data_IF_471708713771
#
_entry.id   IF_471708713771
#
_cell.length_a   1.000
_cell.length_b   1.000
_cell.length_c   1.000
_cell.angle_alpha   90.00
_cell.angle_beta   90.00
_cell.angle_gamma   90.00
#
_symmetry.space_group_name_H-M   'P 1'
#
loop_
_entity.id
_entity.type
_entity.pdbx_description
1 polymer ?
#
# COMPACT_ATOMS: atom_id res chain seq x y z
N UNK A 1 -26.11 9.95 12.40
CA UNK A 1 -26.59 9.13 11.12
C UNK A 1 -26.48 7.61 11.61
N UNK A 2 -27.01 6.81 11.49
CA UNK A 2 -26.53 5.29 12.27
C UNK A 2 -25.61 4.84 10.82
N UNK A 3 -24.42 4.29 11.66
CA UNK A 3 -23.40 3.86 10.83
C UNK A 3 -23.24 2.11 10.69
N UNK A 4 -23.60 2.14 9.18
CA UNK A 4 -23.87 0.02 9.69
C UNK A 4 -22.49 -0.14 9.16
N UNK A 5 -21.88 -0.99 9.83
CA UNK A 5 -21.02 -1.88 9.74
C UNK A 5 -20.88 -2.66 8.04
N UNK A 6 -19.80 -2.99 7.67
CA UNK A 6 -19.27 -3.44 6.71
C UNK A 6 -18.55 -4.95 7.41
N UNK A 7 -18.23 -4.71 8.33
CA UNK A 7 -17.47 -6.06 8.74
C UNK A 7 -18.81 -7.02 9.69
N UNK A 8 -19.68 -6.90 9.98
CA UNK A 8 -20.77 -7.34 10.84
C UNK A 8 -21.74 -8.14 9.71
N UNK A 9 -22.74 -8.70 10.21
CA UNK A 9 -24.12 -9.56 9.46
C UNK A 9 -25.23 -8.06 9.45
N UNK A 10 -25.82 -8.68 7.99
CA UNK A 10 -27.04 -8.54 8.19
C UNK A 10 -28.17 -8.26 9.34
N UNK A 11 -28.19 -9.45 10.05
CA UNK A 11 -28.90 -9.63 11.45
C UNK A 11 -28.79 -8.72 12.02
N UNK A 12 -27.06 -8.41 12.52
CA UNK A 12 -26.45 -7.72 13.42
C UNK A 12 -26.70 -6.04 13.25
N UNK A 13 -27.01 -6.07 12.14
CA UNK A 13 -26.93 -4.33 11.94
C UNK A 13 -28.21 -3.51 11.17
N UNK A 14 -29.09 -4.88 11.30
CA UNK A 14 -30.48 -4.05 10.52
C UNK A 14 -31.50 -3.65 11.81
N UNK A 15 -31.22 -3.70 13.05
CA UNK A 15 -31.87 -2.94 13.92
C UNK A 15 -31.64 -1.26 13.76
N UNK A 16 -30.36 -1.14 13.08
CA UNK A 16 -30.07 0.10 12.93
C UNK A 16 -30.43 0.76 12.04
N UNK A 17 -31.40 -0.38 10.67
CA UNK A 17 -31.84 0.47 9.21
C UNK A 17 -33.00 0.37 9.47
N UNK A 18 -33.73 -0.62 10.46
CA UNK A 18 -35.31 -0.44 10.47
C UNK A 18 -36.10 0.69 10.77
N UNK A 19 -34.96 1.74 11.30
CA UNK A 19 -35.27 2.97 12.51
C UNK A 19 -35.76 3.90 11.61
N UNK A 20 -34.66 3.81 10.23
CA UNK A 20 -34.34 4.88 9.26
C UNK A 20 -36.21 4.75 8.16
N UNK A 21 -36.50 6.12 7.75
CA UNK A 21 -37.91 6.20 6.83
C UNK A 21 -37.68 5.31 5.40
N UNK A 22 -35.95 5.43 4.80
CA UNK A 22 -35.77 5.04 3.76
C UNK A 22 -36.01 3.06 3.85
N UNK A 23 -35.46 2.81 4.94
CA UNK A 23 -35.91 1.24 4.56
C UNK A 23 -37.25 1.06 4.46
N UNK A 24 -38.65 1.53 4.35
CA UNK A 24 -39.77 0.95 3.93
C UNK A 24 -39.53 1.12 2.22
N UNK A 25 -38.62 2.05 1.64
CA UNK A 25 -38.80 2.49 0.17
C UNK A 25 -38.33 1.58 -0.53
N UNK A 26 -37.59 0.20 0.29
CA UNK A 26 -36.73 -0.71 -0.94
C UNK A 26 -37.91 -1.73 -0.26
N UNK A 27 -37.99 -3.33 -1.21
CA UNK A 27 -38.35 -4.49 -0.81
C UNK A 27 -37.48 -5.24 0.07
N UNK A 28 -37.54 -6.23 0.87
CA UNK A 28 -36.69 -7.09 1.25
C UNK A 28 -35.54 -7.65 0.32
N UNK A 29 -35.89 -8.15 -0.58
CA UNK A 29 -34.25 -8.40 -1.60
C UNK A 29 -33.53 -6.84 -2.24
N UNK A 30 -34.17 -5.68 -2.16
CA UNK A 30 -33.35 -4.51 -2.78
C UNK A 30 -32.44 -4.16 -1.51
N UNK A 31 -33.01 -4.63 -0.55
CA UNK A 31 -32.70 -4.49 1.41
C UNK A 31 -31.36 -5.03 1.00
N UNK A 32 -31.40 -6.16 0.62
CA UNK A 32 -30.24 -7.41 1.03
C UNK A 32 -29.18 -7.07 -0.43
N UNK A 33 -29.68 -6.72 -1.18
CA UNK A 33 -28.93 -6.07 -2.56
C UNK A 33 -27.79 -5.11 -1.61
N UNK A 34 -28.92 -4.21 -2.20
CA UNK A 34 -28.16 -2.86 -1.14
C UNK A 34 -26.60 -3.10 -0.48
N UNK A 35 -27.31 -3.94 0.77
CA UNK A 35 -26.37 -4.03 1.81
C UNK A 35 -25.12 -4.81 1.66
N UNK A 36 -25.75 -5.82 0.49
CA UNK A 36 -24.39 -6.46 -0.19
C UNK A 36 -23.31 -6.05 -0.74
N UNK A 37 -24.01 -4.89 -1.75
CA UNK A 37 -23.22 -4.15 -2.19
C UNK A 37 -22.39 -3.01 -1.62
N UNK A 38 -22.80 -2.46 -0.48
CA UNK A 38 -22.46 -1.80 0.43
C UNK A 38 -20.84 -2.18 1.19
N UNK A 39 -20.92 -3.71 1.47
CA UNK A 39 -20.19 -4.10 2.26
C UNK A 39 -19.48 -4.23 1.42
N UNK A 40 -19.53 -4.92 -0.15
CA UNK A 40 -18.55 -5.48 -1.15
C UNK A 40 -17.99 -3.79 -1.34
N UNK A 41 -18.58 -2.84 -1.63
CA UNK A 41 -17.83 -1.36 -1.91
C UNK A 41 -16.71 -0.97 -0.51
N UNK A 42 -17.57 -0.86 0.43
CA UNK A 42 -16.38 -0.50 2.01
C UNK A 42 -15.10 -1.57 1.77
N UNK A 43 -15.60 -2.60 1.59
CA UNK A 43 -13.92 -3.85 1.48
C UNK A 43 -13.04 -3.81 0.29
N UNK A 44 -13.44 -3.11 -0.22
CA UNK A 44 -12.80 -2.64 -1.72
C UNK A 44 -12.20 -1.51 -1.44
N UNK A 45 -12.65 -0.33 -1.03
CA UNK A 45 -12.40 1.02 -0.50
C UNK A 45 -11.29 0.62 1.00
N UNK A 46 -11.35 -0.04 1.54
CA UNK A 46 -10.33 -0.48 2.45
C UNK A 46 -8.52 -0.88 1.86
N UNK A 47 -9.00 -1.82 0.99
CA UNK A 47 -8.00 -3.03 0.30
C UNK A 47 -7.31 -1.62 -0.59
N UNK A 48 -8.24 -1.00 -0.87
CA UNK A 48 -7.27 -0.14 -2.16
C UNK A 48 -6.87 0.99 -1.27
N UNK A 49 -7.44 1.72 0.36
CA UNK A 49 -6.27 2.45 0.90
C UNK A 49 -5.23 1.84 1.54
N UNK A 50 -5.23 0.17 1.88
CA UNK A 50 -4.39 -0.27 2.52
C UNK A 50 -3.33 -0.39 1.66
N UNK A 51 -3.78 -0.66 0.75
CA UNK A 51 -2.89 -0.59 -0.32
C UNK A 51 -2.09 0.75 -0.89
N UNK A 52 -2.73 1.60 -1.54
CA UNK A 52 -2.21 2.43 -1.60
C UNK A 52 -1.30 3.64 -0.42
N UNK A 53 -1.53 3.58 0.64
CA UNK A 53 -1.01 3.89 2.03
C UNK A 53 0.67 2.82 2.00
N UNK A 54 0.23 1.65 1.31
CA UNK A 54 1.70 1.06 1.44
C UNK A 54 2.71 1.15 0.41
N UNK A 55 2.08 1.37 -0.97
CA UNK A 55 2.71 2.16 -1.95
C UNK A 55 3.17 3.18 -1.95
N UNK A 56 2.72 4.52 -1.40
CA UNK A 56 3.27 5.47 -0.82
C UNK A 56 4.48 5.42 0.10
N UNK A 57 4.53 4.42 1.07
CA UNK A 57 5.40 4.64 1.74
C UNK A 57 6.76 3.25 1.14
N UNK A 58 6.52 2.77 0.18
CA UNK A 58 7.27 2.05 -0.30
C UNK A 58 8.41 2.99 -1.30
N UNK A 59 7.19 4.09 -2.18
CA UNK A 59 7.92 5.21 -2.68
C UNK A 59 8.61 6.06 -1.89
N UNK A 60 8.29 6.21 -0.79
CA UNK A 60 9.15 7.97 -0.24
C UNK A 60 10.18 6.81 0.18
N UNK A 61 10.23 5.75 0.72
CA UNK A 61 11.36 5.09 0.99
C UNK A 61 12.36 4.55 0.03
N UNK A 62 11.98 4.59 -1.37
CA UNK A 62 12.55 4.38 -2.66
C UNK A 62 13.46 5.66 -3.16
N UNK A 63 12.25 6.55 -2.76
CA UNK A 63 13.16 8.76 -2.94
C UNK A 63 14.35 8.60 -1.80
N UNK A 64 14.11 8.36 -0.75
CA UNK A 64 15.53 8.51 0.21
C UNK A 64 16.45 7.77 -0.16
N UNK A 65 16.47 6.40 -1.00
CA UNK A 65 17.69 5.67 -1.48
C UNK A 65 18.34 6.24 -2.28
N UNK A 66 17.16 6.88 -3.33
CA UNK A 66 17.75 7.67 -4.59
C UNK A 66 18.71 8.97 -3.86
N UNK A 67 18.35 9.77 -3.41
CA UNK A 67 18.79 10.92 -2.86
C UNK A 67 20.20 10.30 -1.98
N UNK A 68 20.06 9.32 -1.00
CA UNK A 68 21.37 8.95 -0.18
C UNK A 68 22.48 8.06 -1.31
N UNK A 69 22.34 8.46 -2.58
CA UNK A 69 23.15 7.97 -3.47
C UNK A 69 23.82 6.82 -3.69
N UNK A 70 22.85 5.65 -3.12
CA UNK A 70 23.02 4.68 -2.94
C UNK A 70 24.09 3.78 -4.35
N UNK A 71 24.69 3.44 -4.00
CA UNK A 71 25.52 2.64 -5.07
C UNK A 71 25.40 1.28 -4.94
N UNK A 72 25.31 -0.17 -5.86
CA UNK A 72 25.35 -1.14 -5.70
C UNK A 72 26.79 -1.78 -4.94
N UNK A 73 27.34 -1.27 -4.51
CA UNK A 73 28.62 -1.26 -3.53
C UNK A 73 28.18 -1.34 -2.18
N UNK A 74 26.72 -0.64 -1.83
CA UNK A 74 26.21 0.26 -0.57
C UNK A 74 25.27 -0.88 -0.09
N UNK A 75 25.96 -0.70 1.54
CA UNK A 75 25.08 -2.13 1.97
C UNK A 75 23.76 -1.73 2.91
N UNK A 76 22.89 -2.54 3.55
CA UNK A 76 21.76 -2.24 4.33
C UNK A 76 22.27 -1.63 5.35
N UNK A 77 23.40 -1.84 5.68
CA UNK A 77 23.82 -1.52 7.25
C UNK A 77 24.56 0.00 7.74
N UNK A 78 25.06 0.20 6.27
CA UNK A 78 25.33 1.35 6.28
C UNK A 78 24.84 2.53 6.07
N UNK A 79 23.17 1.91 5.01
CA UNK A 79 21.92 2.61 4.90
C UNK A 79 21.41 3.41 6.23
N UNK A 80 21.09 1.87 6.86
CA UNK A 80 20.17 2.07 8.17
C UNK A 80 21.00 2.85 9.13
N UNK A 81 22.10 3.10 9.20
CA UNK A 81 23.19 3.75 10.04
C UNK A 81 23.52 5.10 9.99
N UNK A 82 23.05 5.69 8.77
CA UNK A 82 23.05 7.02 8.28
C UNK A 82 21.60 7.97 8.42
N UNK A 83 20.84 7.04 7.84
CA UNK A 83 19.78 7.35 7.84
C UNK A 83 18.09 7.10 8.85
N UNK A 84 18.36 6.10 9.79
CA UNK A 84 17.65 6.25 11.07
C UNK A 84 16.94 7.03 11.67
N UNK A 85 17.58 8.39 11.20
CA UNK A 85 16.79 9.53 11.77
C UNK A 85 15.77 10.48 10.54
N UNK A 86 15.96 9.93 9.35
CA UNK A 86 14.63 10.16 8.55
C UNK A 86 13.61 9.60 8.34
N UNK A 87 12.18 10.50 8.70
CA UNK A 87 11.38 10.07 8.67
C UNK A 87 10.43 9.10 7.63
N UNK A 88 10.94 9.34 6.44
CA UNK A 88 11.01 8.17 5.19
C UNK A 88 11.73 6.75 5.54
N UNK A 89 12.28 7.04 6.40
CA UNK A 89 13.38 5.84 6.52
C UNK A 89 11.96 4.52 7.43
N UNK A 90 11.14 5.52 8.20
CA UNK A 90 10.30 4.72 8.82
C UNK A 90 8.74 4.58 8.31
N UNK A 91 8.61 4.79 7.65
CA UNK A 91 7.67 4.99 6.78
C UNK A 91 7.12 3.11 6.11
N UNK A 92 8.34 2.61 6.23
CA UNK A 92 8.12 1.03 5.94
C UNK A 92 8.28 0.53 7.37
N UNK A 93 7.46 0.39 8.30
CA UNK A 93 7.56 0.15 9.69
C UNK A 93 8.67 -1.40 9.84
N UNK A 94 8.79 -2.06 9.19
CA UNK A 94 9.02 -3.81 8.99
C UNK A 94 10.43 -3.59 8.53
N UNK A 95 11.65 -3.79 9.11
CA UNK A 95 12.90 -4.31 8.73
C UNK A 95 13.03 -5.22 7.78
N UNK A 96 12.45 -6.33 8.00
CA UNK A 96 12.63 -6.98 6.38
C UNK A 96 12.20 -6.67 5.13
N UNK A 97 10.94 -6.08 5.58
CA UNK A 97 10.55 -4.97 3.81
C UNK A 97 11.42 -4.13 3.27
N UNK A 98 11.70 -2.93 4.34
CA UNK A 98 13.21 -2.37 4.04
C UNK A 98 14.29 -2.96 3.20
N UNK A 99 15.03 -3.89 4.05
CA UNK A 99 15.72 -5.07 3.41
C UNK A 99 15.40 -5.21 2.28
N UNK A 100 14.18 -6.09 1.93
CA UNK A 100 13.58 -6.24 0.26
C UNK A 100 13.79 -4.96 -0.11
N UNK A 101 13.67 -3.67 0.04
CA UNK A 101 13.41 -2.70 -1.24
C UNK A 101 14.42 -2.15 -1.50
N UNK A 102 15.38 -2.28 -0.29
CA UNK A 102 16.80 -1.98 -0.23
C UNK A 102 17.54 -2.61 -1.30
N UNK A 103 17.45 -4.13 -1.37
CA UNK A 103 17.92 -5.49 -2.58
C UNK A 103 17.56 -4.85 -3.80
N UNK A 104 16.05 -4.56 -3.41
CA UNK A 104 15.88 -4.37 -4.93
C UNK A 104 16.24 -3.49 -5.50
N UNK A 105 16.37 -2.47 -4.88
CA UNK A 105 17.51 -1.08 -5.84
C UNK A 105 18.49 -1.51 -6.26
N UNK A 106 18.79 -2.09 -5.32
CA UNK A 106 20.56 -2.56 -5.85
C UNK A 106 20.82 -3.26 -6.56
N UNK A 107 20.02 -4.42 -6.83
CA UNK A 107 19.63 -5.76 -8.34
C UNK A 107 19.20 -4.03 -9.08
N UNK A 108 18.47 -2.91 -9.54
CA UNK A 108 17.85 -2.33 -10.25
C UNK A 108 19.27 -1.76 -10.35
N UNK A 109 20.37 -0.84 -9.43
CA UNK A 109 21.24 -0.33 -10.29
C UNK A 109 21.99 -0.97 -11.06
N UNK A 110 22.53 -2.41 -10.50
CA UNK A 110 23.63 -3.48 -10.70
C UNK A 110 23.21 -3.64 -12.41
N UNK A 111 21.76 -3.92 -12.42
CA UNK A 111 21.20 -4.17 -14.29
C UNK A 111 21.27 -2.93 -14.61
N UNK A 112 21.39 -1.57 -14.47
CA UNK A 112 21.11 -0.79 -15.20
C UNK A 112 22.76 -0.45 -15.51
N UNK A 113 23.81 -0.54 -14.84
CA UNK A 113 25.16 -0.82 -15.13
C UNK A 113 25.29 -1.52 -15.96
N UNK A 114 24.65 -3.07 -16.03
CA UNK A 114 25.52 -3.89 -16.88
C UNK A 114 24.76 -3.31 -18.24
N UNK A 115 23.49 -3.13 -18.57
CA UNK A 115 22.82 -2.75 -19.63
C UNK A 115 23.39 -1.33 -20.44
N UNK A 116 23.80 -0.27 -19.37
CA UNK A 116 25.08 0.87 -19.93
C UNK A 116 26.37 0.27 -20.51
N UNK A 117 27.00 -0.69 -20.27
CA UNK A 117 28.50 -1.35 -20.75
C UNK A 117 28.36 -2.29 -21.53
N UNK A 118 27.03 -2.64 -21.74
CA UNK A 118 26.78 -3.58 -22.85
C UNK A 118 26.36 -2.69 -24.29
N UNK A 119 25.64 -1.84 -23.78
CA UNK A 119 25.35 -1.13 -24.36
C UNK A 119 26.83 -0.18 -25.73
N UNK A 120 27.40 0.55 -24.48
CA UNK A 120 28.63 1.05 -24.93
C UNK A 120 30.13 0.23 -26.07
N UNK A 121 29.90 -1.48 -25.41
CA UNK A 121 30.02 -2.15 -26.48
C UNK A 121 29.99 -1.82 -27.85
N UNK A 122 28.15 -2.22 -28.05
CA UNK A 122 27.75 -2.36 -29.13
C UNK A 122 28.14 -1.25 -29.96
N UNK A 123 28.30 0.13 -29.44
CA UNK A 123 28.97 1.33 -30.44
C UNK A 123 30.48 1.25 -31.02
N UNK A 124 31.27 0.27 -30.81
CA UNK A 124 32.69 0.10 -30.68
C UNK A 124 32.59 -0.77 -32.30
#
# INVERSE_FOLDING_TARGET
GFQVSAFSTWEKELHKMVFDPRYLLLTSDQRKQVFDQFVKSRLKDEYREKKSKKQKAQEEFKLLLEEAKITSRSTFKEFCGRYRGDQRFHTVNRKREQKVLFNQFIKSLKKRDKDIKDGQKKMR
#
